data_IF_933665633470
#
_entry.id   IF_933665633470
#
_cell.length_a   1.000
_cell.length_b   1.000
_cell.length_c   1.000
_cell.angle_alpha   90.00
_cell.angle_beta   90.00
_cell.angle_gamma   90.00
#
_symmetry.space_group_name_H-M   'P 1'
#
loop_
_entity.id
_entity.type
_entity.pdbx_description
1 polymer ?
#
# COMPACT_ATOMS: atom_id res chain seq x y z
N UNK A 1 -30.18 -10.71 5.83
CA UNK A 1 -28.36 -10.41 5.85
C UNK A 1 -27.59 -10.88 4.54
N UNK A 2 -28.30 -11.61 3.84
CA UNK A 2 -27.64 -11.65 2.62
C UNK A 2 -27.66 -10.31 1.41
N UNK A 3 -28.68 -9.10 1.65
CA UNK A 3 -28.82 -7.85 0.91
C UNK A 3 -27.38 -7.15 1.46
N UNK A 4 -26.73 -7.04 2.28
CA UNK A 4 -26.25 -5.86 2.57
C UNK A 4 -24.82 -6.23 2.25
N UNK A 5 -24.26 -7.55 2.41
CA UNK A 5 -23.34 -8.00 2.16
C UNK A 5 -22.97 -8.13 0.21
N UNK A 6 -24.02 -8.22 -0.14
CA UNK A 6 -24.20 -8.61 -1.61
C UNK A 6 -23.93 -6.65 -2.41
N UNK A 7 -24.27 -5.92 -1.12
CA UNK A 7 -24.30 -4.43 -2.24
C UNK A 7 -22.78 -4.22 -1.43
N UNK A 8 -22.50 -4.54 -0.37
CA UNK A 8 -21.14 -4.18 0.20
C UNK A 8 -20.06 -4.58 -0.71
N UNK A 9 -19.90 -5.67 -1.58
CA UNK A 9 -19.31 -6.41 -2.25
C UNK A 9 -19.61 -5.97 -3.79
N UNK A 10 -20.86 -5.58 -4.41
CA UNK A 10 -21.05 -4.60 -5.26
C UNK A 10 -20.37 -3.53 -5.44
N UNK A 11 -20.19 -3.03 -4.42
CA UNK A 11 -19.37 -1.84 -4.17
C UNK A 11 -18.05 -1.81 -4.37
N UNK A 12 -17.37 -2.71 -4.58
CA UNK A 12 -16.31 -2.90 -4.89
C UNK A 12 -15.78 -3.75 -5.58
N UNK A 13 -16.63 -3.90 -6.78
CA UNK A 13 -16.67 -4.84 -7.85
C UNK A 13 -16.35 -6.48 -7.71
N UNK A 14 -17.13 -7.00 -6.61
CA UNK A 14 -17.27 -8.50 -5.92
C UNK A 14 -18.30 -9.09 -6.07
N UNK A 15 -18.88 -9.80 -5.98
CA UNK A 15 -20.03 -10.97 -6.04
C UNK A 15 -20.07 -11.77 -4.93
N UNK A 16 -20.93 -12.35 -4.56
CA UNK A 16 -21.49 -13.03 -3.40
C UNK A 16 -20.59 -14.17 -2.72
N UNK A 17 -20.63 -14.76 -4.08
CA UNK A 17 -19.82 -16.15 -4.12
C UNK A 17 -18.13 -16.11 -3.70
N UNK A 18 -17.89 -14.91 -4.09
CA UNK A 18 -16.32 -14.72 -4.03
C UNK A 18 -15.99 -14.10 -2.77
N UNK A 19 -16.94 -14.15 -1.47
CA UNK A 19 -16.02 -14.30 -0.10
C UNK A 19 -15.03 -15.19 0.23
N UNK A 20 -15.81 -16.38 0.19
CA UNK A 20 -14.99 -17.39 0.14
C UNK A 20 -13.50 -17.72 -0.53
N UNK A 21 -13.86 -16.98 -1.87
CA UNK A 21 -12.66 -17.23 -2.80
C UNK A 21 -11.32 -16.25 -1.84
N UNK A 22 -12.05 -15.01 -1.61
CA UNK A 22 -11.33 -13.88 -0.89
C UNK A 22 -10.49 -14.50 0.60
N UNK A 23 -11.02 -15.43 1.27
CA UNK A 23 -10.81 -16.00 2.46
C UNK A 23 -9.57 -17.30 2.19
N UNK A 24 -9.09 -17.72 0.91
CA UNK A 24 -8.85 -18.89 0.53
C UNK A 24 -7.38 -18.47 -0.41
N UNK A 25 -7.71 -17.33 -0.54
CA UNK A 25 -6.54 -16.28 -1.22
C UNK A 25 -5.87 -15.58 -0.22
N UNK A 26 -6.24 -15.38 1.22
CA UNK A 26 -5.25 -15.28 2.31
C UNK A 26 -4.66 -15.89 3.13
N UNK A 27 -5.62 -16.69 3.26
CA UNK A 27 -5.37 -17.86 4.07
C UNK A 27 -5.01 -19.29 3.51
N UNK A 28 -3.80 -19.95 4.35
CA UNK A 28 -4.17 -21.30 3.98
C UNK A 28 -4.71 -23.03 4.22
N UNK A 29 -5.35 -21.77 5.62
CA UNK A 29 -6.12 -22.86 6.29
C UNK A 29 -7.08 -21.61 7.10
N UNK A 30 -8.12 -23.21 7.72
CA UNK A 30 -9.31 -22.65 8.35
C UNK A 30 -8.64 -22.19 10.07
N UNK A 31 -7.40 -22.83 10.36
CA UNK A 31 -6.93 -22.61 11.81
C UNK A 31 -6.34 -21.08 11.87
N UNK A 32 -5.37 -20.34 11.04
CA UNK A 32 -5.28 -19.33 10.23
C UNK A 32 -6.03 -18.08 9.93
N UNK A 33 -6.84 -18.48 9.40
CA UNK A 33 -8.24 -17.54 9.37
C UNK A 33 -8.83 -17.53 10.61
N UNK A 34 -9.10 -18.04 11.37
CA UNK A 34 -10.02 -18.68 12.45
C UNK A 34 -8.82 -17.18 14.04
N UNK A 35 -7.92 -17.76 14.17
CA UNK A 35 -6.63 -16.94 14.49
C UNK A 35 -6.67 -15.42 14.27
N UNK A 36 -6.71 -15.18 13.10
CA UNK A 36 -6.68 -13.83 12.25
C UNK A 36 -7.64 -13.18 12.83
N UNK A 37 -8.72 -13.93 12.60
CA UNK A 37 -10.30 -13.16 12.80
C UNK A 37 -10.60 -13.39 14.69
N UNK A 38 -9.85 -14.22 15.32
CA UNK A 38 -10.01 -13.89 17.08
C UNK A 38 -11.31 -14.84 17.18
N UNK A 39 -11.84 -16.27 16.55
CA UNK A 39 -12.82 -17.21 16.08
C UNK A 39 -11.97 -18.44 16.25
N UNK A 40 -13.33 -18.99 16.42
CA UNK A 40 -12.87 -20.79 16.08
C UNK A 40 -12.49 -21.18 15.15
N UNK A 41 -11.76 -22.06 14.46
CA UNK A 41 -12.19 -22.76 13.20
C UNK A 41 -13.32 -23.76 12.78
N UNK A 42 -14.52 -24.34 13.68
CA UNK A 42 -16.20 -24.30 13.25
C UNK A 42 -16.19 -23.15 13.11
N UNK A 43 -16.33 -21.80 13.33
CA UNK A 43 -16.81 -20.57 13.29
C UNK A 43 -16.73 -20.15 11.88
N UNK A 44 -15.29 -20.22 11.59
CA UNK A 44 -15.06 -20.02 9.91
C UNK A 44 -15.75 -20.98 9.27
N UNK A 45 -15.89 -22.31 9.34
CA UNK A 45 -15.87 -23.34 8.10
C UNK A 45 -17.61 -23.19 8.37
N UNK A 46 -18.53 -22.61 9.58
CA UNK A 46 -19.96 -22.72 8.85
C UNK A 46 -20.11 -21.37 8.67
N UNK A 47 -19.06 -20.07 8.45
CA UNK A 47 -19.62 -18.57 7.86
C UNK A 47 -19.38 -19.46 5.88
N UNK A 48 -18.74 -20.39 5.67
CA UNK A 48 -18.22 -20.65 4.70
C UNK A 48 -19.58 -21.68 3.93
N UNK A 49 -19.95 -22.42 5.01
CA UNK A 49 -21.06 -23.56 4.83
C UNK A 49 -22.54 -22.78 4.84
N UNK A 50 -22.62 -21.92 5.07
CA UNK A 50 -24.20 -21.20 5.70
C UNK A 50 -24.52 -19.88 4.73
N UNK A 51 -22.74 -19.30 3.94
CA UNK A 51 -22.90 -18.30 3.80
C UNK A 51 -23.48 -17.31 4.61
N UNK A 52 -23.28 -17.04 5.81
CA UNK A 52 -23.39 -15.87 6.62
C UNK A 52 -22.34 -15.48 7.65
N UNK A 53 -21.75 -15.11 6.76
CA UNK A 53 -20.64 -14.07 6.70
C UNK A 53 -21.06 -12.61 7.50
N UNK A 54 -19.98 -12.56 8.92
CA UNK A 54 -20.33 -10.78 9.63
C UNK A 54 -20.05 -10.11 8.68
N UNK A 55 -20.44 -9.02 8.63
CA UNK A 55 -20.30 -7.74 7.92
C UNK A 55 -18.64 -7.46 8.07
N UNK A 56 -17.99 -7.14 9.01
CA UNK A 56 -16.69 -7.22 9.98
C UNK A 56 -15.77 -7.60 8.97
N UNK A 57 -16.10 -9.07 9.26
CA UNK A 57 -15.48 -10.31 8.69
C UNK A 57 -15.21 -10.03 6.61
N UNK A 58 -16.31 -9.60 6.36
CA UNK A 58 -16.16 -9.59 4.67
C UNK A 58 -15.53 -7.98 4.58
N UNK A 59 -15.73 -6.87 5.42
CA UNK A 59 -14.80 -5.30 4.99
C UNK A 59 -13.00 -6.01 5.59
N UNK A 60 -12.79 -6.57 6.74
CA UNK A 60 -11.56 -6.96 7.05
C UNK A 60 -11.11 -7.65 5.67
N UNK A 61 -11.59 -8.63 4.89
CA UNK A 61 -11.17 -9.18 3.87
C UNK A 61 -11.19 -8.59 2.33
N UNK A 62 -12.16 -7.58 2.31
CA UNK A 62 -11.95 -6.65 1.87
C UNK A 62 -10.37 -5.80 1.35
N UNK A 63 -10.36 -5.28 2.93
CA UNK A 63 -9.29 -4.61 3.13
C UNK A 63 -8.13 -5.19 2.91
N UNK A 64 -7.85 -6.18 3.40
CA UNK A 64 -6.87 -7.37 2.98
C UNK A 64 -6.67 -7.44 1.56
N UNK A 65 -7.37 -7.71 0.45
CA UNK A 65 -7.46 -7.87 -0.53
C UNK A 65 -6.81 -6.57 -1.36
N UNK A 66 -6.99 -5.38 -0.95
CA UNK A 66 -6.62 -4.33 -1.32
C UNK A 66 -5.23 -4.14 -0.97
N UNK A 67 -4.84 -4.86 0.10
CA UNK A 67 -3.30 -4.47 0.71
C UNK A 67 -3.61 -3.68 1.86
N UNK A 68 -4.32 -3.68 2.44
CA UNK A 68 -4.73 -2.74 3.76
C UNK A 68 -5.10 -1.43 3.44
N UNK A 69 -5.24 -1.26 2.56
CA UNK A 69 -5.94 0.60 2.04
C UNK A 69 -7.40 0.89 2.41
N UNK A 70 -7.56 1.97 2.56
CA UNK A 70 -9.42 2.71 2.91
C UNK A 70 -9.87 1.44 1.58
N UNK A 71 -11.33 1.86 1.99
CA UNK A 71 -12.70 1.00 1.03
C UNK A 71 -13.04 2.51 0.28
N UNK A 72 -12.26 3.67 0.39
CA UNK A 72 -12.94 4.48 0.04
C UNK A 72 -12.70 5.04 -1.23
N UNK A 73 -13.37 5.32 -2.21
CA UNK A 73 -13.20 6.04 -3.92
C UNK A 73 -12.05 6.45 -4.05
N UNK A 74 -11.31 7.15 -3.79
CA UNK A 74 -9.71 7.42 -3.84
C UNK A 74 -8.72 6.61 -3.98
N UNK A 75 -8.84 5.24 -3.16
CA UNK A 75 -8.28 3.79 -3.03
C UNK A 75 -8.37 2.70 -4.03
N UNK A 76 -9.38 3.14 -5.11
CA UNK A 76 -9.83 2.17 -6.13
C UNK A 76 -9.13 1.97 -6.77
N UNK A 77 -8.55 0.40 -6.77
CA UNK A 77 -7.85 -0.43 -7.75
C UNK A 77 -5.98 -0.10 -7.28
N UNK A 78 -5.98 0.74 -6.29
CA UNK A 78 -4.51 0.98 -5.47
C UNK A 78 -4.25 -0.73 -4.80
N UNK A 79 -3.32 -1.17 -4.69
CA UNK A 79 -2.93 -2.33 -3.80
C UNK A 79 -1.45 -2.40 -3.03
N UNK A 80 -1.58 -2.94 -1.88
CA UNK A 80 -0.33 -3.01 -1.75
C UNK A 80 0.20 -4.41 -1.42
N UNK A 81 1.34 -4.57 -1.98
CA UNK A 81 1.95 -6.14 -2.05
C UNK A 81 3.59 -5.99 -1.33
N UNK A 82 3.43 -6.69 -0.17
CA UNK A 82 4.61 -6.59 0.17
C UNK A 82 4.85 -5.57 1.05
N UNK A 83 6.21 -4.71 0.20
CA UNK A 83 6.54 -3.44 0.83
C UNK A 83 5.86 -2.55 -0.04
N UNK A 84 5.66 -2.38 -1.33
CA UNK A 84 5.32 -1.65 -2.41
C UNK A 84 3.86 -1.51 -2.76
N UNK A 85 3.68 -0.08 -2.81
CA UNK A 85 1.96 0.05 -3.42
C UNK A 85 2.11 0.28 -4.61
N UNK A 86 0.82 -0.26 -5.30
CA UNK A 86 0.51 -0.67 -7.08
C UNK A 86 0.04 0.45 -7.48
N UNK A 87 0.01 1.26 -8.45
CA UNK A 87 -1.00 2.07 -8.79
C UNK A 87 -2.24 1.41 -9.55
N UNK A 88 -3.69 2.08 -9.66
CA UNK A 88 -4.71 1.20 -10.70
C UNK A 88 -3.84 0.63 -11.95
N UNK A 89 -2.80 1.36 -12.89
CA UNK A 89 -2.10 1.18 -14.40
C UNK A 89 -1.10 0.40 -13.75
N UNK A 90 -0.92 -0.34 -12.65
CA UNK A 90 0.22 -1.56 -12.04
C UNK A 90 1.55 -1.02 -11.94
N UNK A 91 1.43 0.47 -12.01
CA UNK A 91 2.73 0.72 -11.77
C UNK A 91 3.38 0.69 -10.41
N UNK A 92 4.77 0.38 -9.95
CA UNK A 92 5.21 0.01 -8.19
C UNK A 92 5.60 1.86 -7.61
N UNK A 93 5.45 1.81 -6.89
CA UNK A 93 5.81 3.08 -5.74
C UNK A 93 6.72 3.10 -4.26
N UNK A 94 7.52 2.50 -4.25
CA UNK A 94 8.46 2.18 -3.29
C UNK A 94 7.69 3.49 -2.20
N UNK A 95 8.48 3.00 -0.74
CA UNK A 95 8.85 3.84 0.09
C UNK A 95 9.83 5.18 -0.54
N UNK A 96 11.05 5.20 -1.06
CA UNK A 96 11.59 5.98 -1.79
C UNK A 96 11.11 7.08 -2.73
N UNK A 97 10.02 6.43 -3.73
CA UNK A 97 9.30 7.21 -4.47
C UNK A 97 8.25 7.98 -4.01
N UNK A 98 7.86 7.85 -3.06
CA UNK A 98 7.08 8.46 -1.99
C UNK A 98 8.06 9.52 -1.08
N UNK A 99 8.86 9.43 -0.74
CA UNK A 99 9.44 10.35 -0.11
C UNK A 99 10.16 11.14 -1.34
N UNK A 100 10.60 11.21 -1.95
CA UNK A 100 10.83 12.01 -3.21
C UNK A 100 9.71 12.73 -4.02
N UNK A 101 8.49 12.90 -3.20
CA UNK A 101 7.68 13.76 -3.30
C UNK A 101 8.04 14.73 -2.45
N UNK A 102 7.61 15.87 -2.91
CA UNK A 102 7.75 17.31 -1.75
C UNK A 102 6.31 17.61 -1.91
N UNK A 103 5.35 17.37 -0.76
CA UNK A 103 3.66 17.47 -0.75
C UNK A 103 3.73 19.11 -0.24
N UNK A 104 3.63 20.03 -0.53
CA UNK A 104 3.27 21.14 -0.61
C UNK A 104 2.00 21.54 -0.13
N UNK A 105 1.79 21.47 1.67
CA UNK A 105 0.23 21.95 1.42
C UNK A 105 0.25 23.13 2.07
N UNK A 106 -0.55 24.24 1.26
CA UNK A 106 -1.00 25.21 1.79
C UNK A 106 -1.70 25.70 2.93
N UNK A 107 -1.60 26.26 3.61
CA UNK A 107 -2.84 26.65 4.82
C UNK A 107 -3.84 27.57 4.41
N UNK A 108 -3.56 28.29 3.40
CA UNK A 108 -4.42 29.17 2.79
C UNK A 108 -5.75 28.83 1.64
N UNK A 109 -5.66 27.62 1.60
CA UNK A 109 -6.40 26.81 0.48
C UNK A 109 -7.24 26.02 1.19
N UNK A 110 -8.38 25.55 0.50
CA UNK A 110 -9.11 25.05 1.01
C UNK A 110 -9.23 23.18 0.49
N UNK A 111 -8.19 23.29 -0.37
CA UNK A 111 -7.24 21.87 -1.17
C UNK A 111 -6.06 21.48 -0.56
N UNK A 112 -6.21 20.34 -0.27
CA UNK A 112 -4.81 19.80 0.63
C UNK A 112 -3.75 19.43 0.26
N UNK A 113 -3.62 19.72 -1.63
CA UNK A 113 -2.69 19.38 -2.44
C UNK A 113 -2.71 20.62 -3.74
N UNK A 114 -1.41 21.52 -4.04
CA UNK A 114 -1.22 22.22 -4.68
C UNK A 114 0.05 22.16 -5.84
N UNK A 115 0.75 20.94 -5.33
CA UNK A 115 1.77 20.86 -6.48
C UNK A 115 2.60 19.32 -5.99
N UNK A 116 2.55 18.79 -7.13
CA UNK A 116 3.31 17.71 -6.94
C UNK A 116 4.66 18.01 -7.94
N UNK A 117 5.74 18.03 -7.29
CA UNK A 117 7.28 18.29 -7.56
C UNK A 117 7.87 17.11 -7.14
N UNK A 118 9.15 16.71 -8.18
CA UNK A 118 9.77 15.80 -7.40
C UNK A 118 10.39 16.81 -7.08
N UNK A 119 11.49 16.79 -5.60
CA UNK A 119 12.30 16.79 -4.68
C UNK A 119 13.56 17.05 -5.63
N UNK A 120 13.66 18.17 -6.12
CA UNK A 120 15.27 18.40 -6.45
C UNK A 120 16.52 18.24 -6.10
N UNK A 121 17.02 16.86 -7.08
CA UNK A 121 18.25 16.35 -6.27
C UNK A 121 19.60 17.26 -6.28
N UNK A 122 19.69 17.69 -4.67
CA UNK A 122 20.97 18.69 -4.56
C UNK A 122 21.89 17.64 -5.44
N UNK A 123 22.50 18.00 -6.38
CA UNK A 123 23.66 17.62 -6.88
C UNK A 123 24.96 18.55 -6.28
N UNK A 124 25.57 17.43 -5.33
CA UNK A 124 26.75 17.56 -4.94
C UNK A 124 27.71 17.74 -5.55
N UNK A 125 28.02 19.17 -5.94
CA UNK A 125 29.66 19.95 -6.44
C UNK A 125 30.85 19.26 -5.61
N UNK A 126 31.37 18.05 -6.51
CA UNK A 126 32.47 17.65 -5.80
C UNK A 126 33.73 18.15 -6.08
N UNK A 127 34.36 18.96 -4.31
CA UNK A 127 35.27 19.96 -4.98
C UNK A 127 36.51 19.28 -5.73
N UNK A 128 36.82 19.40 -6.65
CA UNK A 128 38.22 19.10 -6.89
C UNK A 128 39.07 19.47 -5.88
N UNK A 129 39.76 18.52 -5.43
CA UNK A 129 41.43 19.02 -4.80
C UNK A 129 42.08 19.36 -5.99
N UNK A 130 42.25 20.44 -5.40
CA UNK A 130 43.70 21.15 -6.03
C UNK A 130 44.78 20.52 -5.30
N UNK A 131 45.41 19.66 -6.75
CA UNK A 131 46.61 18.82 -6.00
C UNK A 131 47.77 19.12 -5.72
N UNK A 132 48.49 19.11 -4.55
CA UNK A 132 49.31 20.00 -3.89
C UNK A 132 50.52 20.60 -4.97
N UNK A 133 50.72 21.80 -5.40
CA UNK A 133 52.40 22.34 -6.17
C UNK A 133 53.49 21.44 -5.37
N UNK A 134 53.79 20.57 -6.23
CA UNK A 134 55.21 19.92 -5.54
C UNK A 134 56.43 20.76 -5.87
N UNK A 135 56.51 21.24 -5.19
CA UNK A 135 58.19 22.53 -4.32
C UNK A 135 59.09 21.75 -5.70
N UNK A 136 59.63 22.43 -6.67
CA UNK A 136 60.74 22.18 -7.21
C UNK A 136 62.08 22.43 -6.41
N UNK A 137 62.38 21.32 -5.46
CA UNK A 137 64.02 21.26 -4.62
C UNK A 137 64.98 21.60 -6.05
N UNK A 138 66.06 22.40 -5.96
CA UNK A 138 66.70 22.76 -6.80
C UNK A 138 67.82 22.25 -6.49
N UNK A 139 68.99 21.63 -7.59
CA UNK A 139 70.21 20.92 -6.80
C UNK A 139 71.24 21.72 -6.54
N UNK A 140 71.76 22.15 -4.84
CA UNK A 140 72.72 22.42 -4.59
C UNK A 140 74.21 22.52 -5.66
N UNK A 141 74.77 23.16 -5.81
CA UNK A 141 76.14 22.97 -6.59
C UNK A 141 77.47 22.62 -5.12
#
# INVERSE_FOLDING_TARGET
>A
MKRKVKEELFAHNLYINQVSDLLLWHFDDHKQAAEFFGVTPPTVKNWIKKGNWPMSVVRLLLIMHRGYLPVSKPWRGFKIRGDKLFTPGGRELTAYDLMELDIRVSLNTTSNVIEFRRKKKKRYRIRKSTGNQRTKIKPSG
#
